data_IF_834325041233
#
_entry.id   IF_834325041233
#
_cell.length_a   1.000
_cell.length_b   1.000
_cell.length_c   1.000
_cell.angle_alpha   90.00
_cell.angle_beta   90.00
_cell.angle_gamma   90.00
#
_symmetry.space_group_name_H-M   'P 1'
#
loop_
_entity.id
_entity.type
_entity.pdbx_description
1 polymer ?
#
# COMPACT_ATOMS: atom_id res chain seq x y z
N UNK A 1 -6.61 5.10 -9.77
CA UNK A 1 -5.39 5.81 -9.70
C UNK A 1 -4.31 5.71 -10.87
N UNK A 2 -3.93 4.13 -10.69
CA UNK A 2 -2.92 3.90 -11.87
C UNK A 2 -3.24 4.79 -13.41
N UNK A 3 -4.54 3.93 -13.63
CA UNK A 3 -4.67 4.98 -15.35
C UNK A 3 -4.43 6.17 -15.51
N UNK A 4 -4.91 7.18 -14.24
CA UNK A 4 -5.02 8.25 -14.42
C UNK A 4 -3.42 8.51 -14.06
N UNK A 5 -2.78 8.47 -13.43
CA UNK A 5 -0.86 8.27 -12.71
C UNK A 5 -0.61 8.18 -14.42
N UNK A 6 -0.63 7.22 -15.03
CA UNK A 6 0.18 6.84 -16.41
C UNK A 6 -0.10 8.15 -17.44
N UNK A 7 -1.27 8.21 -17.51
CA UNK A 7 -1.77 9.16 -18.52
C UNK A 7 -0.69 10.51 -18.60
N UNK A 8 -0.33 10.54 -16.90
CA UNK A 8 0.71 11.36 -17.48
C UNK A 8 2.40 11.26 -17.07
N UNK A 9 2.77 10.54 -16.71
CA UNK A 9 3.97 9.95 -16.61
C UNK A 9 4.05 8.60 -17.47
N UNK A 10 4.84 8.08 -17.30
CA UNK A 10 5.52 6.65 -17.93
C UNK A 10 5.87 5.97 -16.63
N UNK A 11 4.81 5.29 -16.05
CA UNK A 11 5.14 4.46 -14.95
C UNK A 11 5.00 2.76 -14.64
N UNK A 12 6.20 2.51 -15.23
CA UNK A 12 5.56 1.34 -15.84
C UNK A 12 5.67 0.03 -14.16
N UNK A 13 4.99 -0.60 -14.37
CA UNK A 13 5.01 -2.03 -13.57
C UNK A 13 6.01 -2.64 -13.35
N UNK A 14 6.49 -3.37 -11.86
CA UNK A 14 7.81 -4.56 -11.94
C UNK A 14 7.23 -5.79 -12.51
N UNK A 15 8.16 -5.84 -13.43
CA UNK A 15 8.05 -7.30 -14.15
C UNK A 15 8.12 -8.41 -13.17
N UNK A 16 9.01 -8.04 -11.91
CA UNK A 16 9.04 -9.07 -10.49
C UNK A 16 9.47 -8.22 -9.25
N UNK A 17 9.28 -8.34 -8.06
CA UNK A 17 10.08 -8.38 -7.11
C UNK A 17 11.66 -8.38 -7.19
N UNK A 18 12.00 -6.79 -6.60
CA UNK A 18 13.77 -6.44 -6.86
C UNK A 18 13.80 -7.49 -5.91
N UNK A 19 15.36 -8.34 -6.06
CA UNK A 19 15.80 -9.21 -5.39
C UNK A 19 16.51 -8.59 -4.38
N UNK A 20 16.72 -9.38 -2.71
CA UNK A 20 18.03 -8.55 -2.03
C UNK A 20 19.24 -7.96 -2.58
N UNK A 21 19.64 -7.15 -1.87
CA UNK A 21 20.78 -6.64 -1.74
C UNK A 21 22.11 -8.03 -2.09
N UNK A 22 22.96 -8.03 -2.81
CA UNK A 22 24.13 -9.00 -3.36
C UNK A 22 24.63 -9.51 -2.16
N UNK A 23 25.66 -10.46 -2.34
CA UNK A 23 26.78 -10.17 -1.32
C UNK A 23 28.07 -9.63 -1.55
N UNK A 24 28.57 -9.03 -1.07
CA UNK A 24 29.92 -8.27 -1.49
C UNK A 24 30.71 -9.12 -1.57
N UNK A 25 30.97 -10.82 -1.63
CA UNK A 25 31.66 -11.51 -1.69
C UNK A 25 31.85 -12.01 -3.05
N UNK A 26 30.50 -11.97 -3.79
CA UNK A 26 30.02 -12.67 -4.59
C UNK A 26 29.69 -11.72 -5.92
N UNK A 27 29.55 -10.48 -5.83
CA UNK A 27 29.65 -9.35 -6.35
C UNK A 27 29.52 -7.94 -5.46
N UNK A 28 30.49 -7.43 -6.12
CA UNK A 28 31.70 -6.29 -5.23
C UNK A 28 30.59 -4.85 -5.69
N UNK A 29 30.41 -4.89 -7.48
CA UNK A 29 30.21 -3.93 -8.16
C UNK A 29 28.52 -3.77 -8.26
N UNK A 30 27.53 -5.20 -7.88
CA UNK A 30 26.42 -4.53 -7.75
C UNK A 30 26.10 -4.66 -6.32
N UNK A 31 26.84 -4.89 -5.51
CA UNK A 31 26.24 -4.32 -3.88
C UNK A 31 26.79 -2.97 -3.77
N UNK A 32 27.98 -2.21 -4.70
CA UNK A 32 28.23 -0.80 -4.42
C UNK A 32 26.98 0.12 -5.48
N UNK A 33 26.59 -0.41 -6.57
CA UNK A 33 25.21 0.29 -6.95
C UNK A 33 24.23 -0.04 -6.42
N UNK A 34 24.05 -1.17 -5.46
CA UNK A 34 22.45 -1.33 -4.70
C UNK A 34 22.66 0.02 -3.11
N UNK A 35 23.72 0.50 -2.78
CA UNK A 35 23.80 1.46 -2.06
C UNK A 35 24.25 2.73 -2.29
N UNK A 36 23.94 2.86 -3.53
CA UNK A 36 23.77 3.90 -4.58
C UNK A 36 21.70 3.96 -5.12
N UNK A 37 21.22 3.16 -4.74
CA UNK A 37 19.82 3.44 -5.09
C UNK A 37 19.60 3.74 -6.44
N UNK A 38 20.76 3.37 -7.57
CA UNK A 38 21.08 3.62 -8.80
C UNK A 38 19.97 3.76 -9.46
N UNK A 39 18.55 2.69 -9.09
CA UNK A 39 17.63 2.17 -9.72
C UNK A 39 16.59 2.84 -9.08
N UNK A 40 16.31 3.45 -7.88
CA UNK A 40 15.48 3.48 -7.06
C UNK A 40 14.54 2.53 -6.44
N UNK A 41 15.38 1.17 -6.61
CA UNK A 41 14.40 -0.21 -6.05
C UNK A 41 15.36 -0.55 -4.90
N UNK A 42 16.44 -0.34 -4.81
CA UNK A 42 16.83 -0.76 -3.16
C UNK A 42 16.48 -0.56 -2.10
N UNK A 43 16.84 -1.64 -1.33
CA UNK A 43 15.62 -1.44 0.41
C UNK A 43 16.80 -0.56 0.68
N UNK A 44 15.40 0.43 1.63
CA UNK A 44 16.10 1.65 2.80
C UNK A 44 16.33 0.51 3.50
N UNK A 45 17.40 1.35 4.64
CA UNK A 45 18.23 0.69 5.46
C UNK A 45 16.94 0.85 7.13
N UNK A 46 16.94 -0.19 7.58
CA UNK A 46 16.09 -0.53 8.63
C UNK A 46 16.48 0.76 9.80
N UNK A 47 15.32 1.13 10.52
CA UNK A 47 15.08 1.66 11.83
C UNK A 47 15.48 1.57 12.99
N UNK A 48 15.51 2.09 13.87
CA UNK A 48 14.97 2.05 15.24
C UNK A 48 13.77 2.70 15.63
N UNK A 49 12.84 2.06 16.70
CA UNK A 49 11.78 2.81 17.29
C UNK A 49 11.74 3.03 18.54
N UNK A 50 12.17 4.46 19.16
CA UNK A 50 12.30 4.07 20.55
C UNK A 50 11.13 3.75 21.12
N UNK A 51 11.51 3.12 22.48
CA UNK A 51 10.39 2.54 23.44
C UNK A 51 9.64 1.82 22.62
N UNK A 52 10.11 1.32 21.61
CA UNK A 52 8.92 -0.22 20.80
C UNK A 52 10.04 -1.30 19.57
N UNK A 53 10.23 -1.68 20.72
CA UNK A 53 11.25 -2.91 20.16
C UNK A 53 10.52 -3.95 19.13
N UNK A 54 9.39 -4.59 19.59
CA UNK A 54 8.37 -5.34 18.87
C UNK A 54 8.51 -4.50 17.16
N UNK A 55 8.27 -2.79 17.11
CA UNK A 55 8.32 -2.45 15.68
C UNK A 55 9.27 -2.15 15.41
N UNK A 56 10.55 -1.98 16.09
CA UNK A 56 11.90 -2.02 15.84
C UNK A 56 12.30 -3.54 14.84
N UNK A 57 11.94 -4.96 15.26
CA UNK A 57 12.31 -6.05 15.09
C UNK A 57 11.32 -6.31 13.81
N UNK A 58 10.00 -5.66 13.81
CA UNK A 58 9.22 -6.12 12.57
C UNK A 58 9.61 -5.35 11.72
N UNK A 59 10.03 -4.29 11.63
CA UNK A 59 11.18 -3.35 10.73
C UNK A 59 12.03 -3.63 10.02
N UNK A 60 13.00 -4.51 10.85
CA UNK A 60 13.78 -5.18 10.62
C UNK A 60 13.68 -6.79 9.88
N UNK A 61 13.02 -7.60 10.17
CA UNK A 61 12.88 -9.19 9.84
C UNK A 61 11.96 -8.51 8.24
N UNK A 62 10.98 -7.56 8.02
CA UNK A 62 10.27 -7.42 6.97
C UNK A 62 11.48 -7.20 5.58
N UNK A 63 12.32 -6.42 6.26
CA UNK A 63 13.24 -6.23 5.07
C UNK A 63 14.75 -6.84 5.14
N UNK A 64 14.38 -8.14 5.83
CA UNK A 64 15.29 -9.20 5.59
C UNK A 64 15.60 -10.11 4.82
N UNK A 65 16.77 -10.45 3.79
CA UNK A 65 16.83 -11.12 2.79
C UNK A 65 15.99 -12.90 3.05
N UNK A 66 15.85 -13.08 4.02
CA UNK A 66 15.22 -14.62 4.39
C UNK A 66 13.36 -14.53 4.42
N UNK A 67 12.94 -13.31 4.22
CA UNK A 67 11.69 -13.09 4.41
C UNK A 67 11.37 -12.66 3.05
N UNK A 68 12.37 -12.14 1.93
CA UNK A 68 12.04 -11.98 0.70
C UNK A 68 11.82 -13.83 0.08
N UNK A 69 12.74 -14.38 0.31
CA UNK A 69 12.78 -15.56 -0.18
C UNK A 69 11.59 -16.77 0.74
N UNK A 70 11.06 -16.04 2.18
CA UNK A 70 10.00 -16.80 2.69
C UNK A 70 8.33 -16.53 2.72
N UNK A 71 7.84 -15.33 2.03
CA UNK A 71 6.82 -14.50 1.89
C UNK A 71 6.83 -13.88 0.47
N UNK A 72 7.90 -12.86 0.03
CA UNK A 72 7.88 -12.14 -1.17
C UNK A 72 7.67 -13.17 -2.43
N UNK A 73 8.44 -13.74 -2.67
CA UNK A 73 8.60 -14.92 -3.81
C UNK A 73 7.26 -15.77 -3.73
N UNK A 74 6.79 -16.13 -2.27
CA UNK A 74 5.98 -17.06 -2.40
C UNK A 74 4.72 -16.41 -3.16
N UNK A 75 4.10 -15.12 -2.36
CA UNK A 75 3.11 -14.13 -2.86
C UNK A 75 3.42 -14.11 -4.60
N UNK A 76 4.69 -13.57 -4.87
CA UNK A 76 4.74 -13.51 -6.38
C UNK A 76 4.52 -15.06 -7.06
N UNK A 77 4.89 -16.14 -6.57
CA UNK A 77 4.64 -17.03 -7.28
C UNK A 77 2.85 -17.36 -7.09
N UNK A 78 2.34 -17.47 -6.04
CA UNK A 78 0.74 -17.89 -5.73
C UNK A 78 -0.17 -16.93 -6.23
N UNK A 79 0.42 -15.92 -6.81
CA UNK A 79 -0.10 -14.46 -7.80
C UNK A 79 -0.07 -14.27 -9.14
N UNK A 80 0.81 -15.53 -9.39
CA UNK A 80 0.67 -16.09 -10.77
C UNK A 80 0.52 -17.58 -11.10
N UNK A 81 -0.06 -18.42 -9.92
CA UNK A 81 -0.17 -19.47 -10.08
C UNK A 81 -1.87 -19.55 -10.90
N UNK A 82 -2.29 -20.51 -12.02
CA UNK A 82 -3.61 -20.26 -12.49
C UNK A 82 -4.71 -20.71 -11.48
N UNK A 83 -3.89 -21.73 -11.09
CA UNK A 83 -4.67 -23.29 -10.21
C UNK A 83 -5.25 -22.72 -8.69
N UNK A 84 -3.93 -21.84 -8.12
CA UNK A 84 -3.89 -20.95 -7.16
C UNK A 84 -5.35 -20.03 -7.25
N UNK A 85 -5.32 -18.95 -8.16
CA UNK A 85 -6.17 -17.95 -8.70
C UNK A 85 -7.74 -18.15 -9.31
N UNK A 86 -7.91 -19.35 -9.65
CA UNK A 86 -8.73 -19.80 -10.22
C UNK A 86 -10.06 -20.16 -8.94
N UNK A 87 -9.60 -20.38 -7.60
CA UNK A 87 -10.49 -20.37 -6.42
C UNK A 87 -11.04 -19.53 -6.21
N UNK A 88 -10.81 -18.22 -6.21
CA UNK A 88 -10.72 -16.83 -5.38
C UNK A 88 -11.25 -16.11 -6.25
N UNK A 89 -12.58 -15.41 -5.44
CA UNK A 89 -13.32 -14.23 -6.39
C UNK A 89 -12.18 -12.56 -6.70
N UNK A 90 -13.23 -12.15 -7.02
CA UNK A 90 -11.98 -10.95 -7.26
C UNK A 90 -12.05 -10.17 -5.59
N UNK A 91 -13.25 -9.95 -5.34
CA UNK A 91 -13.31 -9.48 -3.82
C UNK A 91 -12.52 -10.51 -2.94
N UNK A 92 -11.68 -11.83 -2.84
CA UNK A 92 -11.33 -12.32 -1.96
C UNK A 92 -9.88 -12.44 -2.35
N UNK A 93 -9.22 -12.23 -3.67
CA UNK A 93 -7.92 -11.79 -4.19
C UNK A 93 -7.24 -10.18 -3.67
N UNK A 94 -8.63 -9.30 -4.08
CA UNK A 94 -7.95 -8.13 -3.05
C UNK A 94 -7.98 -8.16 -1.96
N UNK A 95 -8.98 -8.98 -0.87
CA UNK A 95 -8.87 -8.85 0.37
C UNK A 95 -7.52 -9.24 0.79
N UNK A 96 -7.15 -10.50 0.21
CA UNK A 96 -5.88 -11.30 0.20
C UNK A 96 -4.63 -10.55 0.24
N UNK A 97 -4.32 -9.98 -1.23
CA UNK A 97 -3.20 -9.47 -1.55
C UNK A 97 -3.29 -7.96 -0.39
N UNK A 98 -4.69 -7.21 -0.15
CA UNK A 98 -4.30 -5.91 0.51
C UNK A 98 -4.03 -6.32 2.35
N UNK A 99 -4.37 -7.64 2.70
CA UNK A 99 -4.43 -7.37 4.57
C UNK A 99 -2.54 -8.72 4.61
N UNK A 100 -2.37 -8.93 3.30
CA UNK A 100 -1.35 -9.94 3.40
C UNK A 100 0.25 -9.10 2.44
N UNK A 101 -0.03 -9.08 1.49
CA UNK A 101 1.25 -8.61 0.51
C UNK A 101 1.58 -6.83 0.57
N UNK A 102 0.46 -6.19 0.61
CA UNK A 102 0.29 -4.94 0.20
C UNK A 102 0.87 -4.31 1.09
N UNK A 103 0.49 -4.24 2.43
CA UNK A 103 0.98 -3.34 3.72
C UNK A 103 2.50 -3.99 3.97
N UNK A 104 2.77 -5.23 3.43
CA UNK A 104 4.37 -5.77 3.48
C UNK A 104 5.10 -4.56 2.14
N UNK A 105 4.48 -4.24 0.89
CA UNK A 105 5.00 -3.86 0.01
C UNK A 105 5.52 -2.22 0.26
N UNK A 106 4.70 -2.01 1.45
CA UNK A 106 4.83 -0.50 2.01
C UNK A 106 5.78 -0.11 2.80
N UNK A 107 5.90 -1.60 3.87
CA UNK A 107 6.81 -1.10 4.92
C UNK A 107 7.83 -1.73 4.13
N UNK A 108 8.12 -2.68 3.55
CA UNK A 108 9.40 -3.08 3.35
C UNK A 108 10.55 -2.18 2.10
N UNK A 109 9.81 -1.02 1.58
CA UNK A 109 10.22 -0.24 0.54
C UNK A 109 10.12 1.07 1.21
N UNK A 110 9.43 1.29 2.32
CA UNK A 110 9.58 2.50 3.34
C UNK A 110 11.01 2.89 3.46
N UNK A 111 11.47 3.81 3.30
CA UNK A 111 12.60 4.67 4.44
C UNK A 111 11.95 5.30 5.42
N UNK A 112 12.74 5.39 6.70
CA UNK A 112 12.29 6.61 8.19
C UNK A 112 11.48 7.22 7.25
N UNK A 113 10.69 7.47 8.02
CA UNK A 113 9.40 8.81 7.96
C UNK A 113 10.36 10.21 8.62
N UNK A 114 10.20 11.43 7.30
CA UNK A 114 11.21 12.49 7.84
C UNK A 114 9.85 13.55 8.28
N UNK A 115 10.31 14.61 8.75
CA UNK A 115 9.72 15.85 9.20
C UNK A 115 10.04 16.67 7.70
N UNK A 116 9.42 17.14 7.00
CA UNK A 116 9.66 17.86 5.58
C UNK A 116 9.92 19.09 6.00
N UNK A 117 9.80 19.89 7.04
CA UNK A 117 10.34 20.91 7.60
C UNK A 117 11.69 21.21 7.88
N UNK A 118 12.40 20.05 8.40
CA UNK A 118 14.06 19.69 8.46
C UNK A 118 14.36 18.94 8.27
N UNK A 119 13.99 17.68 7.50
CA UNK A 119 14.28 16.02 7.00
C UNK A 119 15.02 15.14 8.90
N UNK A 120 14.20 15.87 9.53
CA UNK A 120 14.72 14.99 11.08
C UNK A 120 14.20 13.40 10.90
N UNK A 121 14.60 12.41 10.92
CA UNK A 121 14.07 11.51 11.62
C UNK A 121 12.47 11.32 12.47
N UNK A 122 11.56 11.03 12.00
CA UNK A 122 10.51 10.82 13.12
C UNK A 122 9.43 9.39 12.92
N UNK A 123 10.09 8.54 13.58
CA UNK A 123 9.96 6.85 13.50
C UNK A 123 8.67 6.47 13.50
N UNK A 124 7.95 7.35 14.45
CA UNK A 124 6.15 6.53 14.14
C UNK A 124 5.55 7.65 13.35
N UNK A 125 6.09 8.18 12.62
CA UNK A 125 5.32 9.36 11.27
C UNK A 125 4.66 10.22 11.90
N UNK A 126 3.44 10.58 10.98
CA UNK A 126 2.72 11.75 11.47
C UNK A 126 2.08 11.33 12.03
N UNK A 127 1.04 11.99 12.83
CA UNK A 127 -0.20 11.73 13.35
C UNK A 127 -1.35 11.69 12.26
N UNK A 128 -2.44 10.93 12.35
CA UNK A 128 -2.93 10.77 11.36
C UNK A 128 -3.96 12.16 11.22
N UNK A 129 -4.40 12.58 12.67
CA UNK A 129 -4.99 14.07 12.13
C UNK A 129 -4.40 15.40 12.51
N UNK A 130 -3.33 15.29 12.00
CA UNK A 130 -2.22 16.13 11.98
C UNK A 130 -2.39 16.98 10.95
N UNK A 131 -2.79 17.66 10.52
CA UNK A 131 -2.90 18.31 9.16
C UNK A 131 -2.18 20.10 9.00
N UNK A 132 -1.04 20.04 9.56
CA UNK A 132 -0.11 21.10 8.96
C UNK A 132 0.26 21.18 8.17
N UNK A 133 0.43 22.53 7.61
CA UNK A 133 1.10 22.52 6.01
C UNK A 133 2.35 21.86 5.93
N UNK A 134 3.21 21.93 6.92
CA UNK A 134 4.59 20.89 6.26
C UNK A 134 4.58 19.61 5.94
N UNK A 135 3.47 18.85 6.46
CA UNK A 135 2.99 17.45 6.17
C UNK A 135 2.71 17.45 4.35
N UNK A 136 1.48 18.67 4.25
CA UNK A 136 1.27 18.48 2.55
C UNK A 136 2.93 18.66 1.20
N UNK A 137 3.95 19.28 2.13
CA UNK A 137 4.83 19.23 0.96
C UNK A 137 5.96 18.09 0.95
N UNK A 138 6.29 18.53 -1.23
CA UNK A 138 6.27 17.13 -1.56
C UNK A 138 7.40 15.97 -1.00
N UNK A 139 8.27 16.90 0.18
CA UNK A 139 9.12 15.86 0.74
C UNK A 139 8.75 14.81 1.31
N UNK A 140 7.26 14.89 1.66
CA UNK A 140 6.87 13.71 2.77
C UNK A 140 6.15 12.50 1.56
N UNK A 141 6.83 11.61 1.69
CA UNK A 141 6.90 10.49 0.42
C UNK A 141 6.72 9.51 1.24
N UNK A 142 6.55 9.30 2.22
CA UNK A 142 6.60 8.04 3.35
C UNK A 142 5.36 7.12 2.87
N UNK A 143 5.97 5.70 2.75
CA UNK A 143 5.60 4.55 2.23
C UNK A 143 4.39 3.92 2.90
N UNK A 144 4.75 3.96 4.67
CA UNK A 144 4.11 3.87 5.36
C UNK A 144 2.48 4.35 6.03
N UNK A 145 2.70 5.47 5.27
CA UNK A 145 1.37 6.79 5.59
C UNK A 145 0.75 6.98 3.90
N UNK A 146 -0.47 5.76 3.79
CA UNK A 146 -1.66 6.88 2.76
C UNK A 146 -1.88 8.47 2.45
N UNK A 147 -1.46 9.08 3.44
CA UNK A 147 -1.63 10.26 3.40
C UNK A 147 -0.22 11.03 2.36
N UNK A 148 1.14 10.08 2.15
CA UNK A 148 2.21 10.03 1.64
C UNK A 148 2.19 8.95 0.47
N UNK A 149 1.68 8.50 0.97
CA UNK A 149 2.45 6.63 -0.12
C UNK A 149 2.62 6.76 -1.59
N UNK A 150 1.59 7.50 -1.89
CA UNK A 150 1.37 7.43 -3.39
C UNK A 150 2.29 9.00 -3.73
N UNK A 151 3.18 9.30 -3.35
CA UNK A 151 3.96 10.31 -3.49
C UNK A 151 5.88 9.92 -4.24
N UNK A 152 5.92 8.78 -3.40
CA UNK A 152 7.12 8.02 -3.45
C UNK A 152 7.11 6.89 -4.88
N UNK A 153 7.62 7.30 -5.34
CA UNK A 153 7.79 6.34 -6.50
C UNK A 153 7.47 5.40 -7.08
N UNK A 154 8.09 4.54 -5.82
CA UNK A 154 8.06 2.41 -5.43
C UNK A 154 6.92 2.79 -5.65
N UNK A 155 6.01 3.33 -5.12
CA UNK A 155 4.48 3.38 -5.06
C UNK A 155 3.97 2.56 -5.85
N UNK A 156 4.29 3.43 -6.99
CA UNK A 156 3.48 3.13 -8.61
C UNK A 156 4.19 1.70 -9.48
N UNK A 157 4.76 1.16 -8.76
CA UNK A 157 5.62 0.17 -9.63
C UNK A 157 5.24 -0.80 -8.91
N UNK A 158 5.32 -0.97 -7.27
CA UNK A 158 4.89 -2.57 -6.96
C UNK A 158 2.97 -2.01 -7.05
N UNK A 159 2.18 -1.26 -7.03
CA UNK A 159 0.86 -1.18 -7.46
C UNK A 159 0.57 -1.61 -8.99
N UNK A 160 1.06 -1.08 -9.77
CA UNK A 160 1.13 -1.97 -11.40
C UNK A 160 1.41 -3.47 -10.82
N UNK A 161 2.05 -3.85 -10.15
CA UNK A 161 2.85 -5.36 -10.36
C UNK A 161 1.46 -5.83 -9.65
N UNK A 162 0.87 -5.10 -8.53
CA UNK A 162 -0.83 -5.75 -8.09
C UNK A 162 -2.07 -5.81 -8.99
N UNK A 163 -1.83 -4.67 -9.95
CA UNK A 163 -3.03 -4.76 -10.99
C UNK A 163 -2.75 -5.75 -12.14
N UNK A 164 -1.67 -5.53 -12.59
CA UNK A 164 -1.29 -7.03 -13.32
C UNK A 164 -1.87 -7.97 -13.09
N UNK A 165 -1.77 -8.48 -12.06
CA UNK A 165 -2.05 -9.40 -11.33
C UNK A 165 -3.62 -9.80 -11.37
N UNK A 166 -4.72 -9.03 -12.02
CA UNK A 166 -5.92 -9.08 -12.05
C UNK A 166 -6.01 -9.71 -13.66
N UNK A 167 -5.01 -9.55 -14.27
CA UNK A 167 -4.97 -10.03 -15.16
C UNK A 167 -4.47 -11.54 -15.16
N UNK A 168 -3.98 -11.76 -15.05
CA UNK A 168 -3.78 -13.12 -14.40
C UNK A 168 -4.42 -13.74 -14.03
N UNK A 169 -5.06 -13.46 -12.62
CA UNK A 169 -6.30 -13.93 -12.36
C UNK A 169 -7.67 -14.07 -13.27
N UNK A 170 -7.97 -13.46 -14.35
CA UNK A 170 -8.58 -13.63 -15.31
C UNK A 170 -8.83 -14.55 -16.67
N UNK A 171 -7.13 -14.79 -16.80
CA UNK A 171 -6.91 -15.75 -17.46
C UNK A 171 -6.80 -17.08 -16.35
N UNK A 172 -6.94 -17.04 -15.44
CA UNK A 172 -6.85 -18.74 -14.41
C UNK A 172 -8.49 -18.77 -14.36
N UNK A 173 -9.68 -17.83 -14.53
CA UNK A 173 -11.00 -18.00 -14.46
C UNK A 173 -11.26 -18.68 -16.38
N UNK A 174 -10.63 -17.91 -16.73
CA UNK A 174 -11.14 -18.64 -18.92
C UNK A 174 -10.24 -19.54 -18.63
N UNK A 175 -9.36 -19.98 -18.18
CA UNK A 175 -8.70 -21.34 -17.88
C UNK A 175 -9.79 -22.53 -17.41
N UNK A 176 -9.93 -22.40 -16.16
CA UNK A 176 -10.72 -23.20 -15.25
C UNK A 176 -12.02 -23.49 -14.96
N UNK A 177 -12.67 -22.09 -15.34
CA UNK A 177 -14.37 -21.61 -15.35
C UNK A 177 -14.76 -20.16 -16.82
N UNK A 178 -14.35 -21.14 -17.75
CA UNK A 178 -14.67 -20.35 -18.99
C UNK A 178 -15.74 -19.24 -19.24
N UNK A 179 -15.39 -18.42 -19.66
CA UNK A 179 -17.12 -17.13 -20.10
C UNK A 179 -17.78 -17.55 -18.20
N UNK A 180 -17.48 -17.67 -17.24
CA UNK A 180 -18.02 -16.78 -16.30
C UNK A 180 -17.69 -15.95 -15.94
N UNK A 181 -16.48 -15.45 -16.46
CA UNK A 181 -15.78 -13.80 -15.89
C UNK A 181 -15.99 -13.09 -16.79
N UNK A 182 -16.87 -11.83 -17.32
CA UNK A 182 -16.91 -10.99 -18.51
C UNK A 182 -16.68 -9.73 -18.20
N UNK A 183 -15.60 -9.13 -18.98
CA UNK A 183 -14.86 -8.08 -19.35
C UNK A 183 -15.83 -7.02 -19.55
N UNK A 184 -15.97 -5.49 -18.74
CA UNK A 184 -16.81 -4.45 -18.55
C UNK A 184 -15.83 -3.28 -18.47
N UNK A 185 -16.50 -2.34 -19.22
CA UNK A 185 -16.01 -0.75 -18.79
C UNK A 185 -16.18 -0.30 -17.77
N UNK A 186 -15.81 0.32 -16.64
CA UNK A 186 -16.55 0.57 -14.87
C UNK A 186 -16.14 2.12 -15.19
N UNK A 187 -16.46 2.95 -15.01
CA UNK A 187 -15.78 4.31 -14.82
C UNK A 187 -14.85 4.76 -15.69
N UNK A 188 -14.49 4.45 -16.43
CA UNK A 188 -13.82 4.84 -17.61
C UNK A 188 -12.82 3.89 -17.17
N UNK A 189 -12.69 2.72 -16.49
CA UNK A 189 -11.68 1.74 -16.36
C UNK A 189 -12.03 0.57 -16.76
N UNK A 190 -11.03 -0.48 -17.78
CA UNK A 190 -11.10 -1.62 -18.17
C UNK A 190 -11.47 -2.82 -16.42
N UNK A 191 -12.15 -3.23 -16.53
CA UNK A 191 -13.01 -3.87 -15.24
C UNK A 191 -13.68 -5.14 -15.49
N UNK A 192 -14.42 -5.84 -14.84
CA UNK A 192 -15.03 -7.11 -14.99
C UNK A 192 -16.84 -6.87 -14.65
N UNK A 193 -17.64 -7.13 -15.29
CA UNK A 193 -19.11 -7.75 -15.09
C UNK A 193 -19.52 -8.56 -13.79
N UNK A 194 -20.23 -7.93 -13.25
CA UNK A 194 -20.96 -8.91 -11.44
C UNK A 194 -21.40 -10.10 -11.76
N UNK A 195 -21.01 -11.20 -11.44
CA UNK A 195 -21.14 -12.92 -11.61
C UNK A 195 -20.66 -13.64 -10.38
N UNK A 196 -20.59 -14.71 -10.48
CA UNK A 196 -19.80 -16.17 -9.59
C UNK A 196 -19.19 -15.58 -9.08
N UNK A 197 -17.62 -14.95 -9.93
CA UNK A 197 -16.64 -14.76 -9.35
C UNK A 197 -16.07 -12.97 -9.45
N UNK A 198 -16.95 -11.62 -9.25
CA UNK A 198 -17.15 -10.71 -9.20
C UNK A 198 -18.14 -10.24 -8.32
N UNK A 199 -18.25 -10.00 -7.02
CA UNK A 199 -19.34 -10.08 -6.29
C UNK A 199 -20.79 -8.67 -6.20
N UNK A 200 -20.01 -7.46 -6.62
CA UNK A 200 -20.05 -6.12 -6.87
C UNK A 200 -19.88 -5.74 -8.31
N UNK A 201 -20.94 -4.59 -8.42
CA UNK A 201 -20.63 -3.87 -10.07
C UNK A 201 -20.33 -2.36 -10.06
N UNK A 202 -20.11 -2.45 -8.64
CA UNK A 202 -20.16 -0.52 -8.07
C UNK A 202 -18.94 -0.71 -7.27
N UNK A 203 -17.98 -0.69 -7.89
CA UNK A 203 -16.63 -0.33 -6.92
C UNK A 203 -16.47 1.01 -6.12
N UNK A 204 -15.89 1.17 -4.90
CA UNK A 204 -16.25 2.51 -3.82
C UNK A 204 -14.77 3.43 -4.60
N UNK A 205 -15.44 4.17 -4.89
CA UNK A 205 -14.14 5.30 -5.10
C UNK A 205 -14.32 6.74 -4.21
N UNK A 206 -14.76 6.60 -3.09
CA UNK A 206 -15.35 7.30 -2.18
C UNK A 206 -16.71 8.26 -2.61
N UNK A 207 -17.05 9.64 -2.08
CA UNK A 207 -18.18 10.32 -2.95
C UNK A 207 -18.15 10.51 -3.72
N UNK A 208 -17.35 9.79 -5.02
CA UNK A 208 -17.56 10.12 -6.42
C UNK A 208 -18.72 9.11 -6.71
N UNK A 209 -18.62 7.95 -6.12
CA UNK A 209 -19.18 6.71 -6.69
C UNK A 209 -20.62 6.42 -6.08
N UNK A 210 -20.07 7.00 -4.14
CA UNK A 210 -21.36 6.50 -3.65
C UNK A 210 -21.99 7.66 -2.41
N UNK A 211 -21.42 9.08 -2.92
CA UNK A 211 -21.56 9.71 -2.10
C UNK A 211 -23.33 10.27 -2.12
N UNK A 212 -24.05 10.37 -1.26
CA UNK A 212 -25.64 11.20 -1.33
C UNK A 212 -25.62 12.39 -1.63
N UNK A 213 -24.54 13.46 -0.86
CA UNK A 213 -25.06 15.06 -1.33
C UNK A 213 -24.92 15.21 -2.62
N UNK A 214 -25.84 16.27 -2.42
CA UNK A 214 -26.40 17.33 -3.90
C UNK A 214 -25.38 18.50 -3.73
N UNK A 215 -25.21 19.09 -2.61
CA UNK A 215 -24.51 20.07 -2.30
C UNK A 215 -23.14 20.43 -3.05
N UNK A 216 -22.82 20.96 -4.48
CA UNK A 216 -21.51 21.46 -5.15
C UNK A 216 -20.53 21.29 -4.23
N UNK A 217 -19.48 20.88 -4.44
CA UNK A 217 -18.09 21.37 -3.44
C UNK A 217 -17.21 21.90 -3.87
N UNK A 218 -16.18 22.21 -3.54
CA UNK A 218 -15.09 23.22 -4.12
C UNK A 218 -14.49 22.68 -5.27
N UNK A 219 -14.50 21.52 -5.60
CA UNK A 219 -13.66 21.32 -6.87
C UNK A 219 -14.86 20.99 -7.78
N UNK A 220 -14.88 21.89 -9.23
CA UNK A 220 -16.05 21.14 -10.13
C UNK A 220 -16.14 20.50 -10.61
N UNK A 221 -17.46 19.95 -10.53
CA UNK A 221 -17.83 18.41 -10.51
C UNK A 221 -18.33 17.76 -9.65
N UNK A 222 -17.77 17.85 -9.03
CA UNK A 222 -17.77 17.33 -7.62
C UNK A 222 -18.67 17.23 -6.32
N UNK A 223 -19.10 16.61 -5.34
CA UNK A 223 -20.14 16.88 -4.29
C UNK A 223 -19.07 17.63 -3.19
N UNK A 224 -20.06 18.78 -1.91
CA UNK A 224 -18.66 18.88 -0.93
C UNK A 224 -17.80 17.66 -0.15
N UNK A 225 -18.78 16.72 -0.67
CA UNK A 225 -17.61 15.52 0.55
C UNK A 225 -16.48 15.16 0.23
N UNK A 226 -16.39 15.95 -1.21
CA UNK A 226 -14.82 15.97 -1.55
C UNK A 226 -13.98 17.29 -1.33
N UNK A 227 -14.54 18.13 -0.16
CA UNK A 227 -14.40 19.18 -0.06
C UNK A 227 -12.88 18.80 1.14
N UNK A 228 -11.82 19.70 1.14
CA UNK A 228 -10.43 19.11 1.73
C UNK A 228 -11.04 19.06 3.38
N UNK A 229 -11.65 20.01 3.87
CA UNK A 229 -12.46 20.81 5.23
C UNK A 229 -12.66 18.96 5.43
N UNK A 230 -14.13 18.79 4.67
CA UNK A 230 -15.09 17.56 4.87
C UNK A 230 -14.21 16.74 5.25
N UNK A 231 -13.13 16.08 4.31
CA UNK A 231 -12.06 15.36 4.42
C UNK A 231 -11.24 15.07 5.39
N UNK A 232 -10.91 16.20 6.11
CA UNK A 232 -10.36 16.58 7.70
C UNK A 232 -11.23 15.89 8.52
N UNK A 233 -12.78 16.87 8.69
CA UNK A 233 -13.56 16.17 9.45
C UNK A 233 -13.90 14.81 9.46
N UNK A 234 -13.81 14.20 8.43
CA UNK A 234 -14.33 12.68 8.29
C UNK A 234 -12.68 11.86 9.26
N UNK A 235 -11.91 12.71 9.17
CA UNK A 235 -10.52 11.79 9.54
C UNK A 235 -10.62 12.69 11.25
N UNK A 236 -10.60 13.23 11.20
CA UNK A 236 -10.77 13.73 12.77
C UNK A 236 -12.04 12.73 14.16
N UNK A 237 -13.23 12.96 13.33
CA UNK A 237 -14.45 11.64 13.47
C UNK A 237 -13.75 10.30 13.65
N UNK A 238 -12.86 9.64 12.85
CA UNK A 238 -12.57 8.35 12.72
C UNK A 238 -11.10 8.50 13.62
N UNK A 239 -10.73 9.15 13.79
CA UNK A 239 -9.04 9.25 14.97
C UNK A 239 -8.96 9.95 16.18
N UNK A 240 -9.75 11.38 16.33
CA UNK A 240 -9.72 12.32 16.78
C UNK A 240 -10.75 11.90 18.55
N UNK A 241 -12.02 11.36 18.11
CA UNK A 241 -13.03 10.43 18.79
C UNK A 241 -12.14 9.43 19.66
N UNK A 242 -11.31 9.32 20.68
CA UNK A 242 -11.73 8.78 21.87
C UNK A 242 -10.17 8.88 22.83
N UNK A 243 -9.46 9.33 22.36
CA UNK A 243 -8.22 9.51 23.07
C UNK A 243 -8.61 9.62 24.52
N UNK A 244 -9.17 10.53 25.01
CA UNK A 244 -9.72 10.88 26.37
C UNK A 244 -10.26 10.14 27.32
N UNK A 245 -11.10 9.19 26.66
CA UNK A 245 -12.04 8.01 27.00
C UNK A 245 -11.72 7.19 27.10
N UNK A 246 -10.67 6.24 26.56
CA UNK A 246 -10.28 5.09 26.20
C UNK A 246 -9.01 4.86 26.90
N UNK A 247 -8.59 6.04 27.59
CA UNK A 247 -7.00 5.83 28.32
C UNK A 247 -7.27 5.04 29.63
N UNK A 248 -8.29 4.82 30.26
CA UNK A 248 -8.31 3.95 31.38
C UNK A 248 -9.21 2.43 31.24
N UNK A 249 -9.40 2.22 29.96
CA UNK A 249 -9.95 0.86 29.24
C UNK A 249 -8.37 0.29 28.42
N UNK A 250 -7.81 0.72 27.80
CA UNK A 250 -6.94 -0.33 27.23
C UNK A 250 -5.79 0.14 26.99
N UNK A 251 -4.82 -1.09 27.33
CA UNK A 251 -3.21 -0.45 27.85
C UNK A 251 -2.63 -0.30 26.11
N UNK A 252 -2.26 1.30 26.54
CA UNK A 252 -1.85 2.02 24.97
C UNK A 252 -1.21 0.82 24.36
N UNK A 253 -1.51 1.17 23.16
CA UNK A 253 -1.14 0.60 21.68
C UNK A 253 -0.09 1.85 21.51
N UNK A 254 0.81 1.03 20.97
CA UNK A 254 2.30 2.23 21.19
C UNK A 254 1.95 2.35 19.23
N UNK A 255 1.90 4.36 19.48
CA UNK A 255 1.68 4.86 18.07
C UNK A 255 2.62 4.25 16.84
N UNK A 256 2.17 3.73 16.24
CA UNK A 256 3.02 3.11 14.27
C UNK A 256 2.43 4.01 13.41
N UNK A 257 3.05 4.01 12.37
CA UNK A 257 2.70 3.86 10.85
C UNK A 257 1.85 3.17 10.22
N UNK A 258 0.78 3.72 9.68
CA UNK A 258 -0.55 3.07 9.13
C UNK A 258 -0.46 1.62 8.75
N UNK A 259 0.38 1.50 7.99
CA UNK A 259 0.92 0.07 7.47
C UNK A 259 1.45 -1.26 8.09
N UNK A 260 2.23 -0.37 9.47
CA UNK A 260 2.30 -1.18 10.30
C UNK A 260 1.70 -1.45 11.76
N UNK A 261 0.06 -0.83 12.00
CA UNK A 261 -0.42 -0.57 13.33
C UNK A 261 -0.78 -2.32 13.06
N UNK A 262 -0.94 -3.02 11.97
CA UNK A 262 -1.69 -4.66 12.26
C UNK A 262 -0.28 -5.64 12.19
N UNK A 263 0.77 -4.87 12.93
CA UNK A 263 1.99 -5.82 12.61
C UNK A 263 1.98 -7.21 13.73
N UNK A 264 2.11 -8.17 13.60
CA UNK A 264 2.66 -9.38 14.03
C UNK A 264 4.04 -9.80 14.32
N UNK A 265 4.74 -10.15 15.31
CA UNK A 265 5.68 -10.26 15.81
C UNK A 265 5.46 -12.09 15.65
N UNK A 266 6.27 -12.79 15.00
CA UNK A 266 6.42 -14.67 15.26
C UNK A 266 7.32 -14.13 16.32
N UNK A 267 6.20 -15.05 17.46
CA UNK A 267 6.98 -15.32 18.70
C UNK A 267 7.57 -17.06 18.45
N UNK A 268 9.10 -17.00 18.54
CA UNK A 268 9.36 -18.56 18.23
C UNK A 268 9.33 -19.17 19.38
N UNK A 269 8.02 -20.54 19.44
CA UNK A 269 7.54 -21.06 20.72
C UNK A 269 8.78 -22.23 21.22
#
# INVERSE_FOLDING_TARGET
>A
MLGTARSMQDLPSWPQFPEPQPPLERDRLGFVRYFDNHDGFALPPCWSAPDDADYTQWVSDIKAAETYHSNFQVWESQYRDPRYLAKLSLGQLGSEMELGLHDWLHMRWASVPRDPSNGAPVPFARDPADFAARWYAPENDFLGDPFSSHVNPVFWHFHGWIDDRIEDWFRAHERFNPGEVSRLEVNGVAWFAPGRWVEIGDPWLGPDTHGCSTTPGLQQGRSMEMDPEIMKLALRITFGADEELLKGLFKRVPQRPWYARHLKVKREA
#
